data_IF_553646731516
#
_entry.id   IF_553646731516
#
_cell.length_a   1.000
_cell.length_b   1.000
_cell.length_c   1.000
_cell.angle_alpha   90.00
_cell.angle_beta   90.00
_cell.angle_gamma   90.00
#
_symmetry.space_group_name_H-M   'P 1'
#
loop_
_entity.id
_entity.type
_entity.pdbx_description
1 polymer ?
#
# COMPACT_ATOMS: atom_id res chain seq x y z
N UNK A 1 7.59 1.05 9.86
CA UNK A 1 9.32 1.79 9.36
C UNK A 1 10.14 1.83 9.57
N UNK A 2 11.30 1.87 9.04
CA UNK A 2 12.71 1.74 9.48
C UNK A 2 12.40 3.80 10.30
N UNK A 3 13.76 3.57 11.51
CA UNK A 3 13.60 4.14 12.51
C UNK A 3 14.12 5.85 11.26
N UNK A 4 14.81 5.59 10.71
CA UNK A 4 15.39 6.60 9.61
C UNK A 4 14.09 7.50 8.81
N UNK A 5 12.58 7.36 8.55
CA UNK A 5 11.78 8.06 7.92
C UNK A 5 11.57 8.26 9.22
N UNK A 6 11.55 8.19 10.70
CA UNK A 6 10.90 9.14 11.83
C UNK A 6 11.54 10.74 11.99
N UNK A 7 13.42 10.41 11.41
CA UNK A 7 14.41 11.17 11.97
C UNK A 7 14.00 12.48 10.39
N UNK A 8 13.90 11.24 9.38
CA UNK A 8 13.35 12.69 8.21
C UNK A 8 12.75 13.56 8.67
N UNK A 9 11.57 12.97 9.56
CA UNK A 9 10.03 13.94 9.72
C UNK A 9 10.44 15.01 10.55
N UNK A 10 11.20 14.81 11.56
CA UNK A 10 12.06 16.08 12.34
C UNK A 10 13.14 16.53 12.03
N UNK A 11 13.60 16.55 10.84
CA UNK A 11 14.55 17.32 9.97
C UNK A 11 13.98 18.23 8.77
N UNK A 12 12.75 17.68 8.01
CA UNK A 12 12.29 18.27 7.12
C UNK A 12 10.96 18.99 7.35
N UNK A 13 11.03 20.31 6.76
CA UNK A 13 9.80 21.09 6.31
C UNK A 13 8.76 20.34 5.88
N UNK A 14 8.09 19.32 6.45
CA UNK A 14 7.20 18.75 5.91
C UNK A 14 6.58 17.78 7.32
N UNK A 15 4.90 17.07 6.40
CA UNK A 15 4.52 16.01 7.69
C UNK A 15 4.09 15.06 7.04
N UNK A 16 4.15 13.85 8.04
CA UNK A 16 3.61 12.35 7.58
C UNK A 16 2.06 12.08 7.70
N UNK A 17 1.29 11.79 6.97
CA UNK A 17 0.34 11.26 6.64
C UNK A 17 0.14 10.19 5.82
N UNK A 18 -0.83 9.37 6.32
CA UNK A 18 -1.47 8.28 5.29
C UNK A 18 -0.55 7.64 4.70
N UNK A 19 0.83 7.50 5.13
CA UNK A 19 1.95 6.54 4.80
C UNK A 19 2.94 7.14 3.53
N UNK A 20 2.45 8.64 3.67
CA UNK A 20 3.08 9.90 2.74
C UNK A 20 3.67 10.85 3.51
N UNK A 21 4.75 11.52 2.54
CA UNK A 21 5.46 12.56 3.22
C UNK A 21 4.74 13.67 2.26
N UNK A 22 4.42 15.09 3.05
CA UNK A 22 3.71 16.03 2.66
C UNK A 22 4.94 17.07 2.83
N UNK A 23 4.88 18.19 1.71
CA UNK A 23 6.07 19.23 1.84
C UNK A 23 5.23 20.97 1.89
N UNK A 24 5.43 21.45 2.55
CA UNK A 24 4.74 23.16 2.73
C UNK A 24 5.05 24.04 1.91
N UNK A 25 5.39 23.47 0.66
CA UNK A 25 5.69 24.16 -0.76
C UNK A 25 4.56 23.72 -1.98
N UNK A 26 3.62 23.19 -1.44
CA UNK A 26 2.28 23.14 -1.87
C UNK A 26 1.26 24.16 -1.44
N UNK A 27 0.29 24.37 -2.07
CA UNK A 27 -0.94 25.24 -1.86
C UNK A 27 -2.07 24.61 -0.74
N UNK A 28 -2.20 25.59 -0.23
CA UNK A 28 -3.58 24.74 0.99
C UNK A 28 -4.32 24.05 0.37
N UNK A 29 -4.58 24.53 -1.32
CA UNK A 29 -6.33 23.77 -1.60
C UNK A 29 -4.95 21.93 -1.94
N UNK A 30 -4.25 22.37 -2.82
CA UNK A 30 -3.40 20.62 -2.80
C UNK A 30 -3.15 20.35 -1.50
N UNK A 31 -3.05 20.70 -0.66
CA UNK A 31 -2.60 19.63 0.61
C UNK A 31 -3.85 19.40 0.94
N UNK A 32 -5.21 20.36 1.06
CA UNK A 32 -6.47 19.79 1.59
C UNK A 32 -6.89 18.50 0.42
N UNK A 33 -6.50 18.71 -0.99
CA UNK A 33 -6.81 17.69 -1.96
C UNK A 33 -6.27 16.21 -1.53
N UNK A 34 -5.03 16.71 -1.49
CA UNK A 34 -4.44 15.17 -1.19
C UNK A 34 -4.31 14.12 -0.37
N UNK A 35 -5.17 14.94 0.83
CA UNK A 35 -5.27 14.41 2.21
C UNK A 35 -5.80 12.53 1.71
N UNK A 36 -5.13 11.57 1.71
CA UNK A 36 -6.04 10.68 1.51
C UNK A 36 -6.55 10.11 3.10
N UNK A 37 -8.50 9.67 3.23
CA UNK A 37 -9.21 9.42 3.94
C UNK A 37 -9.20 10.36 4.68
N UNK A 38 -9.23 11.70 4.90
CA UNK A 38 -9.65 12.92 5.56
C UNK A 38 -11.00 13.40 4.76
N UNK A 39 -12.14 13.16 5.52
CA UNK A 39 -13.50 13.84 5.06
C UNK A 39 -13.34 15.49 4.62
N UNK A 40 -14.58 15.69 4.25
CA UNK A 40 -15.03 17.45 3.74
C UNK A 40 -14.67 17.73 5.21
N UNK A 41 -15.50 17.20 6.27
CA UNK A 41 -16.11 18.07 7.27
C UNK A 41 -14.62 17.99 8.37
N UNK A 42 -13.55 17.32 8.06
CA UNK A 42 -12.50 17.55 8.74
C UNK A 42 -11.23 18.72 8.47
N UNK A 43 -11.49 18.43 6.85
CA UNK A 43 -10.99 19.55 5.80
C UNK A 43 -11.41 20.73 6.10
N UNK A 44 -12.93 20.80 6.45
CA UNK A 44 -13.15 22.39 7.08
C UNK A 44 -12.87 22.44 8.70
N UNK A 45 -12.95 21.87 9.37
CA UNK A 45 -12.35 22.04 10.88
C UNK A 45 -10.69 22.76 10.95
N UNK A 46 -9.70 21.80 9.91
CA UNK A 46 -8.46 22.14 9.57
C UNK A 46 -8.34 23.60 8.97
N UNK A 47 -9.09 23.39 8.25
CA UNK A 47 -9.43 25.68 7.40
C UNK A 47 -9.79 26.24 8.11
N UNK A 48 -10.58 25.92 8.89
CA UNK A 48 -11.27 27.15 10.27
C UNK A 48 -10.22 26.94 11.03
N UNK A 49 -9.38 25.99 12.23
CA UNK A 49 -8.62 26.02 13.42
C UNK A 49 -7.50 26.65 12.10
N UNK A 50 -7.01 26.95 11.30
CA UNK A 50 -5.64 27.28 11.15
C UNK A 50 -6.11 28.52 10.21
N UNK A 51 -7.19 29.58 10.36
CA UNK A 51 -7.69 30.62 9.16
C UNK A 51 -7.81 31.18 8.02
N UNK A 52 -7.16 29.50 7.45
CA UNK A 52 -6.96 28.88 6.16
C UNK A 52 -7.87 29.73 4.75
N UNK A 53 -8.56 30.36 5.67
CA UNK A 53 -10.18 30.11 5.10
C UNK A 53 -9.67 31.89 4.34
N UNK A 54 -9.36 32.37 5.27
CA UNK A 54 -8.79 33.86 4.83
C UNK A 54 -7.45 34.34 3.87
N UNK A 55 -6.47 33.25 4.36
CA UNK A 55 -5.10 33.01 3.73
C UNK A 55 -5.30 32.47 1.86
N UNK A 56 -6.16 32.04 1.81
CA UNK A 56 -6.73 30.96 0.49
C UNK A 56 -7.13 32.13 -0.34
N UNK A 57 -8.02 33.17 0.42
CA UNK A 57 -8.76 34.23 -0.57
C UNK A 57 -7.94 35.31 -0.69
N UNK A 58 -7.14 35.48 -0.12
CA UNK A 58 -6.09 36.76 -0.23
C UNK A 58 -4.72 36.29 -1.23
N UNK A 59 -4.12 34.88 -0.96
CA UNK A 59 -3.02 34.46 -1.36
C UNK A 59 -3.42 32.94 -2.14
N UNK A 60 -4.32 32.77 -2.85
CA UNK A 60 -4.39 31.65 -3.54
C UNK A 60 -3.46 30.47 -4.07
N UNK A 61 -2.24 31.30 -4.75
CA UNK A 61 -0.93 30.39 -5.40
C UNK A 61 -0.27 30.68 -4.44
N UNK A 62 -0.01 31.01 -3.19
CA UNK A 62 1.08 31.29 -2.20
C UNK A 62 1.21 29.98 -1.39
N UNK A 63 2.61 29.32 -1.24
CA UNK A 63 2.77 28.01 -0.90
C UNK A 63 2.22 28.28 0.71
N UNK A 64 1.94 27.14 1.61
CA UNK A 64 1.96 27.27 2.74
C UNK A 64 2.99 27.97 3.72
N UNK A 65 4.44 27.82 3.18
CA UNK A 65 5.52 27.95 3.64
C UNK A 65 5.76 29.75 3.76
N UNK A 66 4.86 30.64 3.36
CA UNK A 66 4.58 32.09 3.34
C UNK A 66 3.15 32.23 4.45
N UNK A 67 2.29 31.38 4.66
CA UNK A 67 1.48 31.48 5.46
C UNK A 67 2.30 31.74 6.91
N UNK A 68 3.49 30.79 7.01
CA UNK A 68 3.66 31.03 8.39
C UNK A 68 4.63 32.59 8.47
N UNK A 69 5.64 32.94 7.22
CA UNK A 69 6.05 34.24 7.27
C UNK A 69 4.77 35.54 7.56
N UNK A 70 3.36 35.14 6.93
CA UNK A 70 2.60 35.98 7.55
C UNK A 70 2.12 36.68 8.11
N UNK A 71 1.47 35.26 8.86
CA UNK A 71 0.75 34.93 9.52
C UNK A 71 1.55 35.26 11.31
N UNK A 72 2.89 34.88 11.36
CA UNK A 72 3.26 34.43 12.20
C UNK A 72 3.25 33.34 13.10
N UNK A 73 2.32 32.03 12.85
CA UNK A 73 2.04 31.41 13.64
C UNK A 73 2.61 30.20 13.31
N UNK A 74 3.23 29.08 13.90
CA UNK A 74 3.24 28.01 13.42
C UNK A 74 2.29 26.90 12.63
N UNK A 75 2.40 26.23 11.93
CA UNK A 75 1.46 25.55 11.04
C UNK A 75 1.75 24.15 11.15
N UNK A 76 2.82 24.18 10.81
CA UNK A 76 4.03 22.38 11.12
C UNK A 76 3.60 21.41 12.31
N UNK A 77 4.19 22.53 13.47
CA UNK A 77 4.18 21.53 14.91
C UNK A 77 2.35 21.34 14.71
N UNK A 78 1.47 21.96 14.66
CA UNK A 78 0.28 21.72 15.10
C UNK A 78 -0.37 20.52 14.04
N UNK A 79 0.03 20.32 12.73
CA UNK A 79 -0.34 19.81 11.85
C UNK A 79 0.15 18.20 12.03
N UNK A 80 1.48 18.03 12.69
CA UNK A 80 2.11 17.18 12.81
C UNK A 80 1.51 16.55 14.27
N UNK A 81 1.12 17.15 14.90
CA UNK A 81 0.28 16.84 15.95
C UNK A 81 -1.09 16.25 15.85
N UNK A 82 -1.70 16.65 15.12
CA UNK A 82 -3.05 15.99 15.14
C UNK A 82 -2.80 15.40 14.07
N UNK A 83 -2.14 14.97 13.11
CA UNK A 83 -1.86 13.52 11.56
C UNK A 83 -1.82 12.81 12.68
N UNK A 84 -0.99 12.83 13.87
CA UNK A 84 -0.26 11.64 14.43
C UNK A 84 -1.03 11.38 15.58
N UNK A 85 -2.10 12.15 15.98
CA UNK A 85 -3.51 11.07 16.59
C UNK A 85 -4.53 10.88 15.70
N UNK A 86 -4.33 11.18 14.45
CA UNK A 86 -5.70 11.02 13.42
C UNK A 86 -5.46 9.69 12.67
N UNK A 87 -4.04 9.41 12.41
CA UNK A 87 -3.53 8.55 11.80
C UNK A 87 -2.17 7.34 12.31
N UNK A 88 -2.06 6.09 12.47
CA UNK A 88 -0.71 5.49 12.89
C UNK A 88 0.19 5.64 11.40
N UNK A 89 1.40 6.20 11.58
CA UNK A 89 2.70 6.44 10.87
C UNK A 89 2.57 5.66 10.18
N UNK A 90 2.72 4.17 11.03
CA UNK A 90 3.27 2.87 10.26
C UNK A 90 2.29 1.64 9.40
N UNK A 91 0.60 2.66 9.77
CA UNK A 91 -0.17 1.76 8.99
C UNK A 91 -0.56 2.23 7.81
N UNK A 92 -1.21 1.85 6.98
CA UNK A 92 -1.71 2.94 6.32
C UNK A 92 -3.03 2.51 5.85
N UNK A 93 -3.84 3.15 5.43
CA UNK A 93 -5.75 3.05 5.55
C UNK A 93 -5.63 1.29 5.05
N UNK A 94 -4.81 1.32 3.29
CA UNK A 94 -5.59 0.41 2.43
C UNK A 94 -4.81 -1.00 3.12
N UNK A 95 -3.48 -0.95 3.99
CA UNK A 95 -3.04 -1.90 4.49
C UNK A 95 -3.84 -2.35 5.50
N UNK A 96 -4.88 -1.70 6.47
CA UNK A 96 -5.57 -1.62 7.38
C UNK A 96 -6.63 -2.09 6.70
N UNK A 97 -6.92 -1.96 5.24
CA UNK A 97 -8.70 -2.59 5.04
C UNK A 97 -8.11 -4.07 4.46
N UNK A 98 -6.99 -3.89 3.70
CA UNK A 98 -6.73 -5.39 3.34
C UNK A 98 -6.15 -6.47 4.02
N UNK A 99 -5.86 -5.77 5.51
CA UNK A 99 -6.06 -6.98 6.82
C UNK A 99 -7.29 -7.43 7.09
N UNK A 100 -7.96 -6.29 7.13
CA UNK A 100 -9.53 -6.73 7.63
C UNK A 100 -10.55 -7.66 6.42
N UNK A 101 -10.16 -7.58 5.24
CA UNK A 101 -10.73 -8.09 4.06
C UNK A 101 -9.83 -10.02 4.33
N UNK A 102 -8.36 -9.77 4.58
CA UNK A 102 -7.70 -11.08 4.61
C UNK A 102 -8.15 -11.63 5.90
N UNK A 103 -8.50 -11.18 7.55
CA UNK A 103 -9.04 -11.84 8.44
C UNK A 103 -10.31 -12.70 7.92
N UNK A 104 -11.35 -11.60 7.26
CA UNK A 104 -12.69 -12.13 6.97
C UNK A 104 -12.35 -13.32 6.39
N UNK A 105 -11.43 -13.64 5.38
CA UNK A 105 -11.30 -14.45 4.21
C UNK A 105 -10.83 -15.71 4.78
N UNK A 106 -9.63 -15.33 5.72
CA UNK A 106 -9.08 -16.56 6.49
C UNK A 106 -10.44 -17.34 7.88
N UNK A 107 -11.23 -16.32 8.29
CA UNK A 107 -12.14 -17.20 9.04
C UNK A 107 -13.23 -18.01 7.90
N UNK A 108 -13.07 -18.38 6.62
CA UNK A 108 -13.68 -18.73 6.04
C UNK A 108 -15.63 -17.88 5.39
N UNK A 109 -15.05 -16.54 6.16
CA UNK A 109 -16.91 -15.99 6.37
C UNK A 109 -17.27 -15.80 5.32
N UNK A 110 -18.72 -15.74 4.79
CA UNK A 110 -19.79 -15.32 3.41
C UNK A 110 -18.94 -13.86 2.67
N UNK A 111 -18.97 -13.01 3.81
CA UNK A 111 -18.30 -11.58 3.29
C UNK A 111 -16.83 -11.47 2.66
N UNK A 112 -15.80 -12.53 3.15
CA UNK A 112 -14.54 -12.87 3.16
C UNK A 112 -14.34 -13.82 1.48
N UNK A 113 -15.35 -14.42 1.30
CA UNK A 113 -15.42 -15.05 0.32
C UNK A 113 -16.08 -14.34 -1.01
N UNK A 114 -17.39 -13.72 -0.92
CA UNK A 114 -17.36 -12.97 -2.09
C UNK A 114 -16.53 -11.84 -2.14
N UNK A 115 -15.76 -10.72 -1.53
CA UNK A 115 -14.81 -10.15 -1.67
C UNK A 115 -13.91 -10.89 -2.85
N UNK A 116 -13.24 -12.00 -2.07
CA UNK A 116 -12.57 -12.73 -3.00
C UNK A 116 -13.02 -13.16 -4.28
N UNK A 117 -13.88 -13.31 -5.06
CA UNK A 117 -14.88 -14.26 -5.65
C UNK A 117 -14.84 -12.48 -6.63
N UNK A 118 -15.04 -11.45 -5.66
CA UNK A 118 -15.97 -10.02 -7.07
C UNK A 118 -17.32 -9.75 -6.53
N UNK A 119 -17.72 -11.06 -6.17
CA UNK A 119 -18.78 -10.74 -5.92
C UNK A 119 -19.54 -9.53 -4.90
N UNK A 120 -21.23 -8.90 -4.65
CA UNK A 120 -21.59 -8.21 -3.97
C UNK A 120 -21.69 -8.61 -2.57
N UNK A 121 -21.24 -7.94 -1.38
CA UNK A 121 -21.33 -8.25 0.05
C UNK A 121 -22.24 -7.82 0.61
N UNK A 122 -23.16 -7.54 0.11
CA UNK A 122 -24.62 -6.72 1.30
C UNK A 122 -25.50 -7.52 0.19
N UNK A 123 -25.58 -8.81 0.60
CA UNK A 123 -26.80 -9.19 -0.01
C UNK A 123 -27.66 -8.96 -1.51
N UNK A 124 -26.59 -8.25 -1.96
CA UNK A 124 -27.54 -7.98 -3.83
C UNK A 124 -27.45 -9.27 -4.73
N UNK A 125 -28.34 -8.70 -5.83
CA UNK A 125 -28.84 -9.95 -6.59
C UNK A 125 -27.28 -10.15 -7.24
N UNK A 126 -26.82 -11.11 -7.37
CA UNK A 126 -25.95 -11.32 -8.62
C UNK A 126 -26.49 -12.08 -10.06
N UNK A 127 -27.87 -12.09 -9.92
CA UNK A 127 -28.40 -12.56 -11.49
C UNK A 127 -27.97 -11.73 -12.44
N UNK A 128 -28.24 -10.13 -12.28
CA UNK A 128 -27.63 -9.16 -13.21
C UNK A 128 -26.70 -7.99 -12.18
N UNK A 129 -26.44 -6.96 -13.34
CA UNK A 129 -25.60 -6.08 -12.77
C UNK A 129 -24.42 -6.24 -11.35
N UNK A 130 -23.86 -7.54 -11.23
CA UNK A 130 -22.64 -7.92 -10.14
C UNK A 130 -20.85 -7.24 -10.98
N UNK A 131 -21.10 -6.46 -12.04
CA UNK A 131 -19.88 -6.07 -12.87
C UNK A 131 -19.42 -5.01 -11.91
N UNK A 132 -19.92 -4.09 -11.57
CA UNK A 132 -19.06 -3.08 -10.61
C UNK A 132 -18.38 -3.52 -9.82
N UNK A 133 -18.68 -4.52 -8.60
CA UNK A 133 -18.71 -5.16 -7.71
C UNK A 133 -17.05 -6.39 -8.20
N UNK A 134 -17.43 -6.96 -9.16
CA UNK A 134 -16.50 -7.32 -9.73
C UNK A 134 -15.19 -6.85 -10.16
N UNK A 135 -15.55 -5.87 -10.58
CA UNK A 135 -14.25 -5.09 -11.18
C UNK A 135 -13.41 -4.07 -10.08
N UNK A 136 -14.56 -4.14 -9.19
CA UNK A 136 -13.76 -2.95 -8.52
C UNK A 136 -13.26 -3.53 -6.86
N UNK A 137 -13.63 -4.66 -6.65
CA UNK A 137 -13.34 -5.91 -5.72
C UNK A 137 -12.04 -6.13 -6.05
N UNK A 138 -11.18 -5.75 -6.11
CA UNK A 138 -9.76 -5.83 -6.56
C UNK A 138 -8.82 -6.59 -5.38
N UNK A 139 -8.97 -5.78 -3.78
CA UNK A 139 -7.82 -5.80 -2.68
C UNK A 139 -7.46 -6.89 -2.58
N UNK A 140 -8.29 -8.11 -2.25
CA UNK A 140 -8.12 -9.35 -1.59
C UNK A 140 -7.46 -9.96 -2.97
N UNK A 141 -7.81 -10.18 -3.87
CA UNK A 141 -7.84 -11.06 -5.03
C UNK A 141 -5.99 -10.63 -5.70
N UNK A 142 -6.11 -9.36 -5.46
CA UNK A 142 -4.33 -8.67 -6.28
C UNK A 142 -3.23 -9.31 -4.86
N UNK A 143 -4.29 -9.29 -3.93
CA UNK A 143 -2.69 -9.41 -2.53
C UNK A 143 -2.59 -10.74 -2.61
N UNK A 144 -3.36 -12.17 -3.04
CA UNK A 144 -3.28 -13.21 -2.75
C UNK A 144 -2.96 -13.52 -4.27
N UNK A 145 -2.83 -12.98 -5.49
CA UNK A 145 -1.95 -13.15 -6.53
C UNK A 145 -0.49 -12.55 -6.35
N UNK A 146 -0.02 -11.45 -5.25
CA UNK A 146 1.22 -10.73 -4.69
C UNK A 146 2.00 -12.32 -4.28
N UNK A 147 0.86 -12.35 -3.15
CA UNK A 147 1.71 -13.80 -2.32
C UNK A 147 2.20 -15.16 -2.52
N UNK A 148 1.18 -15.88 -4.04
CA UNK A 148 1.27 -16.41 -5.00
C UNK A 148 2.44 -16.51 -5.84
N UNK A 149 2.80 -15.10 -6.38
CA UNK A 149 3.72 -14.96 -6.87
C UNK A 149 5.38 -14.95 -5.85
N UNK A 150 5.54 -14.45 -4.74
CA UNK A 150 6.16 -14.67 -4.31
C UNK A 150 6.85 -15.64 -3.70
N UNK A 151 5.85 -16.41 -2.87
CA UNK A 151 5.76 -18.16 -2.95
C UNK A 151 6.31 -18.11 -3.84
N UNK A 152 6.01 -18.68 -5.51
CA UNK A 152 6.30 -19.14 -6.30
C UNK A 152 7.92 -18.77 -7.02
N UNK A 153 8.57 -17.59 -6.49
CA UNK A 153 9.70 -17.07 -6.38
C UNK A 153 10.49 -17.66 -5.53
N UNK A 154 10.11 -18.40 -4.17
CA UNK A 154 11.10 -18.32 -3.67
C UNK A 154 10.97 -20.13 -3.53
N UNK A 155 10.36 -21.05 -4.26
CA UNK A 155 10.18 -22.12 -5.27
C UNK A 155 11.04 -22.41 -6.45
N UNK A 156 11.60 -20.83 -6.83
CA UNK A 156 12.10 -21.42 -8.15
C UNK A 156 13.59 -21.93 -7.70
N UNK A 157 14.16 -23.21 -7.96
CA UNK A 157 15.59 -23.83 -7.77
C UNK A 157 16.67 -22.41 -8.30
N UNK A 158 17.73 -21.49 -7.75
CA UNK A 158 18.69 -20.60 -7.49
C UNK A 158 19.08 -21.95 -8.61
N UNK A 159 19.04 -21.19 -10.09
CA UNK A 159 19.56 -21.65 -11.21
C UNK A 159 21.41 -20.94 -11.21
N UNK A 160 22.51 -21.75 -10.20
CA UNK A 160 23.54 -21.69 -10.09
C UNK A 160 24.17 -21.35 -11.41
N UNK A 161 24.40 -20.64 -11.55
CA UNK A 161 24.87 -20.63 -13.41
C UNK A 161 26.47 -21.09 -13.48
N UNK A 162 26.51 -22.33 -13.44
CA UNK A 162 27.67 -23.36 -13.45
C UNK A 162 28.72 -23.02 -14.60
N UNK A 163 28.04 -22.37 -15.61
CA UNK A 163 29.20 -21.70 -16.46
C UNK A 163 30.20 -20.58 -16.05
N UNK A 164 30.22 -20.35 -14.90
CA UNK A 164 31.15 -19.67 -14.33
C UNK A 164 31.94 -20.48 -12.95
N UNK A 165 30.92 -21.49 -13.05
CA UNK A 165 31.70 -22.94 -11.90
C UNK A 165 32.42 -23.41 -12.87
N UNK A 166 33.21 -23.50 -14.04
CA UNK A 166 33.80 -24.23 -14.98
C UNK A 166 35.15 -24.18 -14.14
N UNK A 167 35.36 -25.01 -12.54
CA UNK A 167 36.36 -25.59 -12.10
C UNK A 167 37.03 -26.57 -13.11
N UNK A 168 38.07 -26.38 -14.30
CA UNK A 168 38.84 -26.91 -15.06
C UNK A 168 38.32 -28.46 -14.53
N UNK A 169 37.64 -29.57 -14.60
CA UNK A 169 37.48 -30.96 -14.73
C UNK A 169 38.44 -31.41 -15.59
N UNK A 170 39.62 -32.00 -15.24
CA UNK A 170 39.98 -32.78 -15.97
C UNK A 170 39.34 -34.12 -16.52
N UNK A 171 39.32 -34.00 -17.53
CA UNK A 171 37.98 -35.38 -18.91
C UNK A 171 38.47 -36.57 -17.76
N UNK A 172 37.75 -37.28 -16.98
CA UNK A 172 38.65 -38.56 -16.55
C UNK A 172 37.16 -39.28 -17.60
N UNK A 173 37.65 -40.22 -18.67
CA UNK A 173 37.01 -41.10 -19.36
C UNK A 173 36.11 -42.22 -19.02
N UNK A 174 34.77 -42.38 -19.28
CA UNK A 174 34.01 -43.55 -19.49
C UNK A 174 32.93 -44.00 -18.40
N UNK A 175 32.25 -44.52 -17.70
CA UNK A 175 31.06 -45.36 -18.61
C UNK A 175 29.93 -44.79 -18.54
N UNK A 176 28.80 -44.66 -20.08
CA UNK A 176 27.46 -44.87 -20.05
C UNK A 176 27.06 -45.95 -19.15
N UNK A 177 25.94 -45.62 -18.32
CA UNK A 177 25.07 -46.21 -17.79
C UNK A 177 23.35 -45.32 -17.32
N UNK A 178 22.54 -44.89 -17.74
CA UNK A 178 20.99 -45.69 -17.76
C UNK A 178 20.91 -45.54 -16.06
N UNK A 179 20.34 -44.38 -16.07
CA UNK A 179 18.92 -44.46 -15.21
C UNK A 179 18.07 -42.85 -15.08
N UNK A 180 17.94 -42.61 -16.04
CA UNK A 180 16.72 -41.43 -16.37
C UNK A 180 15.03 -42.18 -15.98
N UNK A 181 14.98 -42.33 -14.71
CA UNK A 181 13.25 -42.54 -13.75
C UNK A 181 12.88 -41.08 -14.03
N UNK A 182 12.14 -41.12 -15.02
CA UNK A 182 11.03 -40.20 -14.93
C UNK A 182 9.75 -39.84 -14.15
N UNK A 183 10.40 -39.25 -13.03
CA UNK A 183 9.41 -38.90 -11.46
C UNK A 183 7.94 -37.84 -12.54
N UNK A 184 7.03 -38.86 -12.53
CA UNK A 184 5.62 -38.45 -13.09
C UNK A 184 4.99 -37.51 -11.89
N UNK A 185 5.07 -35.85 -12.12
CA UNK A 185 4.68 -35.19 -11.04
C UNK A 185 2.81 -35.33 -11.13
N UNK A 186 2.38 -35.62 -10.27
CA UNK A 186 0.79 -35.91 -9.75
C UNK A 186 0.32 -34.61 -9.71
N UNK A 187 -0.03 -33.69 -10.49
CA UNK A 187 -1.17 -32.58 -10.02
C UNK A 187 -1.86 -32.71 -9.61
N UNK A 188 -1.61 -32.27 -7.83
CA UNK A 188 -3.21 -32.08 -7.01
C UNK A 188 -4.40 -31.61 -7.60
N UNK A 189 -5.58 -32.01 -8.37
CA UNK A 189 -6.65 -31.03 -7.86
C UNK A 189 -7.30 -30.50 -6.98
N UNK A 190 -7.28 -28.97 -6.90
CA UNK A 190 -7.81 -28.13 -5.05
C UNK A 190 -9.11 -28.07 -5.80
N UNK A 191 -10.26 -28.42 -4.77
CA UNK A 191 -11.82 -27.92 -5.08
C UNK A 191 -11.45 -26.86 -4.20
#
# INVERSE_FOLDING_TARGET
MKFEHIVHIYWTKGFFFGGKQFYFNQTPNELVYELPGVGKQVKKILLNRFELTYYRRKFWHSPIMEYEKISKKSFLMPMNLIFSQINSVNNSQKDILTLKLLKLYLIKSYRGKSHFLGKPVNGQRTWSNAWNSYNCNLVLRSFVLETLSKMSEDDKPEKINFKLIKKKKKKFRKNKNKVLEKIKIKKRKWF
#
